data_IF_141985495596
#
_entry.id   IF_141985495596
#
_cell.length_a   1.000
_cell.length_b   1.000
_cell.length_c   1.000
_cell.angle_alpha   90.00
_cell.angle_beta   90.00
_cell.angle_gamma   90.00
#
_symmetry.space_group_name_H-M   'P 1'
#
loop_
_entity.id
_entity.type
_entity.pdbx_description
1 polymer ?
#
# COMPACT_ATOMS: atom_id res chain seq x y z
N UNK A 1 13.51 -8.69 -3.93
CA UNK A 1 12.32 -7.90 -3.01
C UNK A 1 12.20 -7.38 -4.60
N UNK A 2 10.71 -7.28 -4.05
CA UNK A 2 9.65 -6.70 -5.10
C UNK A 2 8.79 -5.77 -4.76
N UNK A 3 8.07 -5.06 -5.10
CA UNK A 3 7.08 -4.31 -4.35
C UNK A 3 5.83 -4.54 -4.79
N UNK A 4 4.60 -4.29 -4.33
CA UNK A 4 3.06 -4.73 -3.86
C UNK A 4 2.29 -3.54 -3.55
N UNK A 5 1.13 -3.44 -4.19
CA UNK A 5 -0.01 -2.12 -3.75
C UNK A 5 -0.33 -2.85 -2.69
N UNK A 6 -0.81 -1.90 -1.79
CA UNK A 6 -1.54 -2.50 -0.26
C UNK A 6 -2.67 -1.43 -0.28
N UNK A 7 -3.94 -1.27 -0.91
CA UNK A 7 -5.27 -0.37 -0.72
C UNK A 7 -6.15 -0.21 0.47
N UNK A 8 -6.00 0.62 1.37
CA UNK A 8 -6.94 0.99 2.18
C UNK A 8 -8.17 2.12 2.30
N UNK A 9 -8.79 1.92 2.70
CA UNK A 9 -9.82 2.62 2.73
C UNK A 9 -9.52 3.65 3.90
N UNK A 10 -10.62 5.01 3.99
CA UNK A 10 -10.06 5.49 5.70
C UNK A 10 -10.65 4.63 6.85
N UNK A 11 -11.76 3.74 7.09
CA UNK A 11 -11.52 2.92 8.07
C UNK A 11 -10.62 1.80 8.55
N UNK A 12 -9.87 1.25 6.94
CA UNK A 12 -8.92 0.41 7.33
C UNK A 12 -7.70 1.25 7.70
N UNK A 13 -7.06 2.23 7.31
CA UNK A 13 -5.91 3.01 7.58
C UNK A 13 -6.33 3.63 9.24
N UNK A 14 -7.29 4.41 9.94
CA UNK A 14 -7.78 4.36 11.08
C UNK A 14 -7.66 3.26 11.98
N UNK A 15 -7.81 2.17 11.45
CA UNK A 15 -7.83 0.28 12.07
C UNK A 15 -6.34 0.46 12.36
N UNK A 16 -5.54 0.22 11.45
CA UNK A 16 -4.27 -0.12 11.62
C UNK A 16 -3.32 0.90 12.04
N UNK A 17 -3.71 2.36 12.48
CA UNK A 17 -3.05 3.41 12.57
C UNK A 17 -3.30 2.90 14.04
N UNK A 18 -4.46 2.37 14.84
CA UNK A 18 -4.06 2.20 16.43
C UNK A 18 -3.67 0.55 16.27
N UNK A 19 -3.38 -0.15 15.91
CA UNK A 19 -3.27 -1.29 15.60
C UNK A 19 -1.81 -1.98 15.15
N UNK A 20 -0.68 -1.75 16.18
CA UNK A 20 0.70 -1.84 16.35
C UNK A 20 1.56 -2.04 14.68
N UNK A 21 0.72 -1.69 13.58
CA UNK A 21 1.32 -1.55 12.01
C UNK A 21 1.78 -3.07 11.99
N UNK A 22 1.28 -4.34 12.48
CA UNK A 22 2.45 -5.44 12.55
C UNK A 22 2.01 -6.69 11.49
N UNK A 23 0.59 -6.69 11.31
CA UNK A 23 -0.29 -7.61 10.17
C UNK A 23 -1.44 -6.72 9.52
N UNK A 24 -0.44 -7.34 8.06
CA UNK A 24 -1.52 -6.37 6.71
C UNK A 24 -2.12 -7.30 6.37
N UNK A 25 -3.94 -7.37 6.12
CA UNK A 25 -4.43 -8.49 5.76
C UNK A 25 -5.15 -8.15 4.49
N UNK A 26 -5.77 -9.18 3.83
CA UNK A 26 -6.10 -9.00 2.39
C UNK A 26 -7.74 -10.12 2.47
N UNK A 27 -8.92 -9.76 1.88
CA UNK A 27 -9.84 -10.78 1.53
C UNK A 27 -9.63 -12.00 1.07
N UNK A 28 -10.02 -13.21 1.21
CA UNK A 28 -9.95 -14.53 0.84
C UNK A 28 -9.45 -14.57 -0.87
N UNK A 29 -10.08 -13.60 -1.71
CA UNK A 29 -10.14 -13.77 -2.68
C UNK A 29 -7.97 -13.47 -3.09
N UNK A 30 -7.83 -13.16 -2.58
CA UNK A 30 -6.27 -12.43 -2.84
C UNK A 30 -5.39 -13.51 -2.13
N UNK A 31 -6.07 -15.09 -2.39
CA UNK A 31 -5.08 -15.97 -1.64
C UNK A 31 -3.91 -16.15 -2.54
N UNK A 32 -4.62 -16.17 -3.68
CA UNK A 32 -3.33 -16.91 -4.83
C UNK A 32 -2.37 -15.68 -5.30
N UNK A 33 -2.67 -14.62 -5.09
CA UNK A 33 -1.89 -13.19 -5.34
C UNK A 33 -0.77 -13.59 -3.92
N UNK A 34 -1.10 -13.62 -3.09
CA UNK A 34 -0.53 -13.64 -1.45
C UNK A 34 0.37 -14.84 -1.46
N UNK A 35 0.54 -16.17 -2.29
CA UNK A 35 1.19 -17.41 -2.34
C UNK A 35 2.60 -16.47 -3.23
N UNK A 36 2.86 -15.49 -4.30
CA UNK A 36 3.83 -14.92 -4.86
C UNK A 36 4.15 -13.98 -3.88
N UNK A 37 3.90 -13.57 -3.24
CA UNK A 37 4.88 -12.83 -1.94
C UNK A 37 5.68 -13.43 -0.93
N UNK A 38 6.98 -12.78 -1.37
CA UNK A 38 8.11 -13.15 -0.62
C UNK A 38 8.26 -12.38 0.67
N UNK A 39 8.86 -13.06 1.93
CA UNK A 39 9.86 -12.38 3.02
C UNK A 39 10.73 -11.61 2.59
N UNK A 40 10.80 -10.01 2.89
CA UNK A 40 11.49 -9.03 2.08
C UNK A 40 11.11 -7.96 1.16
N UNK A 41 9.90 -9.00 0.67
CA UNK A 41 9.04 -8.00 -0.07
C UNK A 41 8.53 -7.02 0.09
N UNK A 42 7.99 -5.94 -0.18
CA UNK A 42 7.93 -4.24 0.08
C UNK A 42 6.27 -4.46 -0.29
N UNK A 43 5.34 -3.33 1.08
CA UNK A 43 3.89 -3.46 0.54
C UNK A 43 4.03 -1.85 0.36
N UNK A 44 3.37 -1.29 -0.60
CA UNK A 44 2.99 0.16 -0.98
C UNK A 44 2.00 0.87 -0.62
N UNK A 45 1.55 1.16 0.51
CA UNK A 45 0.53 1.49 1.01
C UNK A 45 -0.63 3.08 0.06
N UNK A 46 -1.62 2.78 0.02
CA UNK A 46 -2.58 3.51 -1.53
C UNK A 46 -3.78 3.44 -0.42
N UNK A 47 -4.23 5.33 -0.10
CA UNK A 47 -5.74 5.48 0.45
C UNK A 47 -6.43 5.65 -1.18
N UNK A 48 -7.35 4.67 -1.48
CA UNK A 48 -8.17 4.52 -2.49
C UNK A 48 -9.47 6.12 -2.52
N UNK A 49 -9.94 5.97 -1.45
CA UNK A 49 -10.99 7.58 -1.82
C UNK A 49 -10.06 9.15 -1.59
N UNK A 50 -9.01 8.89 -1.81
CA UNK A 50 -8.00 10.14 -1.19
C UNK A 50 -7.25 10.09 -2.02
N UNK A 51 -6.71 9.35 -2.93
CA UNK A 51 -5.68 8.74 -4.18
C UNK A 51 -4.54 9.24 -3.52
N UNK A 52 -4.00 8.32 -2.68
CA UNK A 52 -2.76 9.31 -1.85
C UNK A 52 -1.95 7.85 -1.48
N UNK A 53 -0.46 7.84 -1.39
CA UNK A 53 0.29 6.98 -0.98
C UNK A 53 0.71 7.78 0.16
N UNK A 54 0.89 6.68 1.38
CA UNK A 54 1.01 7.17 2.47
C UNK A 54 2.04 5.97 3.15
N UNK A 55 2.19 5.01 3.34
CA UNK A 55 3.17 4.17 3.95
C UNK A 55 4.22 3.33 2.88
N UNK A 56 4.90 2.36 3.73
CA UNK A 56 5.71 1.47 3.12
C UNK A 56 5.87 0.26 4.49
N UNK A 57 5.53 -1.08 4.29
CA UNK A 57 5.36 -1.83 5.14
C UNK A 57 6.72 -3.16 4.79
N UNK A 58 7.27 -3.82 4.80
CA UNK A 58 8.21 -4.94 4.56
C UNK A 58 7.43 -6.42 4.94
N UNK A 59 7.58 -7.15 4.24
CA UNK A 59 6.84 -8.87 4.47
C UNK A 59 8.14 -9.29 5.84
N UNK A 60 7.33 -9.54 6.50
CA UNK A 60 8.24 -10.34 7.85
C UNK A 60 7.65 -12.08 7.83
N UNK A 61 6.61 -12.03 7.07
CA UNK A 61 6.50 -13.57 7.28
C UNK A 61 6.02 -14.01 5.33
N UNK A 62 5.95 -15.20 5.39
CA UNK A 62 4.61 -15.99 4.24
C UNK A 62 3.53 -15.83 5.19
N UNK A 63 2.75 -15.40 3.88
CA UNK A 63 1.55 -15.55 4.61
C UNK A 63 0.71 -16.59 5.27
N UNK A 64 -0.25 -15.71 5.95
CA UNK A 64 -0.97 -16.97 6.70
C UNK A 64 -2.39 -17.01 7.03
N UNK A 65 -3.30 -17.76 7.05
CA UNK A 65 -4.82 -17.85 7.07
C UNK A 65 -4.71 -17.50 8.80
N UNK A 66 -5.37 -16.40 8.99
CA UNK A 66 -6.63 -16.26 10.46
C UNK A 66 -7.95 -15.61 10.32
N UNK A 67 -8.44 -15.57 10.59
CA UNK A 67 -9.67 -15.30 11.21
C UNK A 67 -10.25 -14.25 12.55
N UNK A 68 -9.24 -14.44 13.47
CA UNK A 68 -9.31 -13.70 14.56
C UNK A 68 -9.68 -12.47 13.91
N UNK A 69 -10.61 -11.32 14.36
CA UNK A 69 -10.82 -10.43 13.97
C UNK A 69 -9.98 -9.39 14.66
N UNK A 70 -9.92 -8.18 13.83
CA UNK A 70 -8.79 -7.24 13.73
C UNK A 70 -9.43 -5.99 13.88
N UNK A 71 -10.81 -6.08 12.83
CA UNK A 71 -11.70 -5.28 12.56
C UNK A 71 -12.91 -4.88 13.22
N UNK A 72 -13.76 -4.14 13.72
CA UNK A 72 -14.88 -4.41 14.52
C UNK A 72 -16.00 -4.15 13.01
N UNK A 73 -17.04 -5.44 13.76
CA UNK A 73 -17.54 -5.76 12.73
C UNK A 73 -17.37 -6.99 11.76
N UNK A 74 -17.85 -7.28 10.73
CA UNK A 74 -17.30 -8.78 9.61
C UNK A 74 -16.22 -8.22 9.30
N UNK A 75 -14.74 -8.73 9.53
CA UNK A 75 -13.54 -8.84 9.58
C UNK A 75 -12.78 -9.40 8.10
N UNK A 76 -13.23 -9.43 6.80
CA UNK A 76 -12.67 -10.07 5.87
C UNK A 76 -11.67 -10.44 5.62
N UNK A 77 -10.80 -9.56 5.94
CA UNK A 77 -9.42 -9.81 5.71
C UNK A 77 -8.49 -10.94 6.56
N UNK A 78 -9.09 -12.29 6.16
CA UNK A 78 -8.36 -13.01 6.98
C UNK A 78 -6.71 -13.80 6.09
N UNK A 79 -6.61 -13.27 4.79
CA UNK A 79 -5.10 -13.53 4.18
C UNK A 79 -4.32 -12.34 4.89
N UNK A 80 -3.42 -12.75 5.81
CA UNK A 80 -2.61 -12.31 6.48
C UNK A 80 -0.96 -12.25 6.09
N UNK A 81 -0.09 -11.44 6.66
CA UNK A 81 1.10 -11.03 6.68
C UNK A 81 1.46 -10.37 7.83
N UNK A 82 2.36 -10.71 8.83
CA UNK A 82 3.76 -10.04 9.48
C UNK A 82 4.18 -8.79 8.72
N UNK A 83 4.19 -7.88 9.41
CA UNK A 83 5.15 -6.65 8.36
C UNK A 83 5.46 -6.09 9.47
N UNK A 84 6.48 -5.11 9.05
CA UNK A 84 7.10 -4.18 9.87
C UNK A 84 7.03 -2.70 8.99
N UNK A 85 6.50 -2.20 9.61
CA UNK A 85 6.37 -0.29 9.22
C UNK A 85 7.72 0.00 9.14
N UNK A 86 8.08 0.54 7.48
CA UNK A 86 9.33 1.45 7.21
C UNK A 86 8.91 2.60 7.05
N UNK A 87 7.72 2.96 6.80
CA UNK A 87 7.14 4.69 6.71
C UNK A 87 5.91 4.52 6.92
N UNK A 88 5.15 5.76 7.72
CA UNK A 88 4.06 5.85 7.76
C UNK A 88 3.77 7.16 7.88
N UNK A 89 2.55 7.67 7.04
CA UNK A 89 2.36 9.45 6.64
C UNK A 89 1.43 9.56 7.63
N UNK A 90 0.79 10.50 8.14
CA UNK A 90 -0.53 10.88 8.63
C UNK A 90 -1.34 11.71 7.23
N UNK A 91 -2.22 11.34 7.27
CA UNK A 91 -3.06 12.15 6.20
C UNK A 91 -2.16 13.19 5.79
N UNK A 92 -2.58 14.29 6.39
CA UNK A 92 -1.72 15.61 5.90
C UNK A 92 -1.14 15.78 5.23
N UNK A 93 0.00 14.57 4.99
CA UNK A 93 1.17 14.48 4.50
C UNK A 93 1.03 13.29 3.32
N UNK A 94 0.35 12.84 3.46
CA UNK A 94 0.06 11.71 2.43
C UNK A 94 -0.12 12.49 1.18
N UNK A 95 1.07 11.36 -0.08
CA UNK A 95 1.23 12.28 -1.31
C UNK A 95 0.19 12.07 -2.41
N UNK A 96 -0.54 13.19 -2.79
CA UNK A 96 -1.37 12.77 -3.26
C UNK A 96 -0.96 12.32 -5.01
N UNK A 97 -1.59 11.36 -6.35
CA UNK A 97 -1.26 10.56 -7.33
C UNK A 97 -1.17 11.54 -8.17
N UNK A 98 -2.11 12.62 -7.91
CA UNK A 98 -1.86 13.75 -8.87
C UNK A 98 -0.81 14.46 -8.49
N UNK A 99 0.02 14.49 -7.41
CA UNK A 99 1.19 15.22 -7.41
C UNK A 99 2.58 15.39 -8.86
N UNK A 100 2.83 16.58 -9.16
CA UNK A 100 3.58 16.72 -10.27
C UNK A 100 4.76 15.40 -10.56
N UNK A 101 5.41 15.52 -9.26
CA UNK A 101 6.22 14.56 -8.85
C UNK A 101 6.04 13.38 -9.61
N UNK A 102 5.12 12.79 -8.76
CA UNK A 102 4.20 11.43 -8.93
C UNK A 102 3.90 11.15 -9.99
N UNK A 103 3.29 12.30 -10.53
CA UNK A 103 2.61 11.65 -11.97
C UNK A 103 3.50 12.08 -12.59
N UNK A 104 4.40 12.26 -13.09
CA UNK A 104 5.59 12.61 -14.18
C UNK A 104 6.80 11.33 -13.68
N UNK A 105 6.71 10.97 -12.99
CA UNK A 105 7.49 9.16 -12.68
C UNK A 105 6.97 8.34 -12.70
N UNK A 106 5.84 8.05 -12.40
CA UNK A 106 5.08 6.59 -12.45
C UNK A 106 4.91 5.96 -13.93
N UNK A 107 5.10 4.67 -14.27
CA UNK A 107 5.06 4.26 -15.39
C UNK A 107 3.78 4.10 -16.22
N UNK A 108 2.62 4.61 -15.02
CA UNK A 108 1.09 3.87 -15.69
C UNK A 108 0.53 5.71 -15.76
N UNK A 109 1.65 6.66 -15.06
CA UNK A 109 1.19 8.09 -15.43
C UNK A 109 1.93 8.98 -16.22
N UNK A 110 2.86 8.66 -15.83
CA UNK A 110 3.69 9.92 -17.35
C UNK A 110 3.27 10.07 -18.46
N UNK A 111 2.87 9.57 -19.31
CA UNK A 111 2.52 9.41 -20.57
C UNK A 111 0.96 9.87 -20.55
N UNK A 112 0.36 10.26 -19.26
CA UNK A 112 -1.35 10.58 -19.44
C UNK A 112 -1.39 12.18 -19.05
N UNK A 113 -2.30 12.71 -19.75
CA UNK A 113 -2.87 13.67 -19.24
C UNK A 113 -3.48 13.96 -18.12
N UNK A 114 -3.59 14.68 -17.06
CA UNK A 114 -3.41 14.86 -15.56
C UNK A 114 -5.18 14.96 -15.46
N UNK A 115 -5.62 14.91 -16.18
CA UNK A 115 -7.23 14.73 -15.83
C UNK A 115 -7.39 13.52 -16.48
N UNK A 116 -6.78 12.65 -16.96
CA UNK A 116 -7.09 11.26 -17.78
C UNK A 116 -7.42 10.31 -15.96
N UNK A 117 -8.36 9.42 -16.50
CA UNK A 117 -8.88 8.47 -15.23
C UNK A 117 -8.38 7.23 -15.54
N UNK A 118 -7.22 6.69 -16.82
CA UNK A 118 -6.17 5.87 -17.14
C UNK A 118 -5.91 5.19 -16.15
N UNK A 119 -4.84 5.73 -15.26
CA UNK A 119 -4.24 5.81 -14.16
C UNK A 119 -4.90 4.30 -13.20
N UNK A 120 -6.16 4.93 -13.09
CA UNK A 120 -7.08 4.43 -11.86
C UNK A 120 -6.67 2.73 -12.17
N UNK A 121 -6.89 1.91 -13.13
CA UNK A 121 -6.79 0.92 -13.34
C UNK A 121 -5.61 0.00 -12.43
N UNK A 122 -4.40 0.86 -12.06
CA UNK A 122 -3.23 0.15 -12.08
C UNK A 122 -3.39 0.03 -10.30
N UNK A 123 -4.29 0.85 -9.68
CA UNK A 123 -4.55 0.97 -8.27
C UNK A 123 -6.31 0.38 -7.60
N UNK A 124 -6.11 -0.59 -8.78
CA UNK A 124 -7.76 -1.10 -8.39
C UNK A 124 -8.07 -2.21 -7.45
N UNK A 125 -6.80 -3.27 -7.28
CA UNK A 125 -6.31 -4.24 -5.97
C UNK A 125 -5.61 -4.28 -5.58
N UNK A 126 -5.25 -4.86 -4.44
CA UNK A 126 -4.35 -4.77 -3.71
C UNK A 126 -4.02 -6.06 -3.86
N UNK A 127 -2.19 -6.56 -3.41
CA UNK A 127 -0.90 -7.26 -4.26
C UNK A 127 -0.76 -7.55 -5.90
N UNK A 128 -1.38 -6.80 -6.18
CA UNK A 128 -0.80 -6.35 -8.14
C UNK A 128 0.35 -5.75 -7.69
N UNK A 129 1.49 -6.60 -8.28
CA UNK A 129 2.76 -6.11 -8.17
C UNK A 129 2.95 -5.07 -9.03
N UNK A 130 3.44 -3.63 -8.55
CA UNK A 130 4.61 -3.07 -9.19
C UNK A 130 5.80 -2.81 -9.99
N UNK A 131 5.75 -2.14 -10.98
CA UNK A 131 7.38 -2.44 -11.63
C UNK A 131 8.43 -1.83 -10.91
N UNK A 132 9.64 -2.47 -10.67
CA UNK A 132 10.73 -2.44 -10.05
C UNK A 132 10.57 -0.83 -9.69
N UNK A 133 10.78 -0.01 -10.89
CA UNK A 133 11.24 0.93 -10.44
C UNK A 133 9.88 2.20 -9.98
N UNK A 134 8.54 1.99 -10.60
CA UNK A 134 7.25 2.53 -9.44
C UNK A 134 7.80 2.40 -8.53
N UNK A 135 7.82 0.94 -7.53
CA UNK A 135 8.16 0.82 -6.65
C UNK A 135 9.41 1.50 -5.58
N UNK A 136 10.51 1.34 -6.16
CA UNK A 136 11.75 2.32 -5.69
C UNK A 136 11.43 3.51 -5.51
N UNK A 137 10.47 4.38 -6.06
CA UNK A 137 10.49 5.22 -6.51
C UNK A 137 9.52 5.98 -5.29
N UNK A 138 8.42 5.29 -5.19
CA UNK A 138 7.37 5.30 -4.64
C UNK A 138 8.19 5.68 -2.42
N UNK A 139 8.53 4.14 -2.60
CA UNK A 139 9.32 3.90 -1.29
C UNK A 139 10.63 5.06 -0.93
N UNK A 140 10.78 5.83 -2.12
CA UNK A 140 12.35 6.66 -1.60
C UNK A 140 11.22 7.96 -1.25
N UNK A 141 10.21 8.65 -2.14
CA UNK A 141 9.36 9.66 -1.76
C UNK A 141 8.76 9.15 -0.60
N UNK A 142 7.89 8.35 -0.28
CA UNK A 142 7.36 8.22 1.34
C UNK A 142 8.74 8.42 2.45
N UNK A 143 9.72 7.98 2.10
CA UNK A 143 10.54 7.62 3.54
C UNK A 143 10.98 9.63 3.55
N UNK A 144 11.35 10.03 1.92
CA UNK A 144 11.86 11.32 2.33
C UNK A 144 10.74 12.09 2.65
N UNK A 145 9.43 12.09 3.15
CA UNK A 145 8.61 12.64 3.44
C UNK A 145 8.21 12.50 4.74
N UNK A 146 8.66 11.30 5.89
CA UNK A 146 8.60 11.27 6.81
C UNK A 146 10.40 11.55 7.15
N UNK A 147 11.22 12.09 6.95
CA UNK A 147 12.38 12.38 7.29
C UNK A 147 11.95 13.86 7.37
N UNK A 148 11.23 14.84 6.63
CA UNK A 148 10.69 16.08 6.77
C UNK A 148 9.70 16.16 8.04
N UNK A 149 9.32 15.40 8.41
CA UNK A 149 8.65 15.55 10.14
C UNK A 149 9.11 15.72 10.65
N UNK A 150 10.63 15.36 10.99
CA UNK A 150 11.06 15.18 12.46
C UNK A 150 11.97 16.95 12.17
#
# INVERSE_FOLDING_TARGET
MAYFLDLYSPKTYATFAQANHNVSGFPLRHENAARKVQVGDKLICYLTKVSCWFGVLEITSPYFIDATPRIAGDDPYVVRFTVKEIAWLPLERAVPIKDEEVWSNLSFTRNLPMDSGAWAWKVRSSLTRLDEQDGSFLEDLILRQVVQQQ
#
